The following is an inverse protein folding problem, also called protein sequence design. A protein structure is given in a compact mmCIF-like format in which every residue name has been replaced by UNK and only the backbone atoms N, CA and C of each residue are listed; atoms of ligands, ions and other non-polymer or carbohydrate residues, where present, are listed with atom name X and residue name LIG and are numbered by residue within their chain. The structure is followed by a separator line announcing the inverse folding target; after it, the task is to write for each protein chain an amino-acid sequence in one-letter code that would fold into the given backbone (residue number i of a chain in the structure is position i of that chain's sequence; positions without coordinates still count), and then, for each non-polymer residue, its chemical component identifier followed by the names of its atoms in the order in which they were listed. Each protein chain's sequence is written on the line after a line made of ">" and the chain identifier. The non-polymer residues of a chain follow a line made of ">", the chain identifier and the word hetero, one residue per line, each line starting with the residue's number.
data_IF_211648642508
#
_entry.id   IF_211648642508
#
_cell.length_a   1.000
_cell.length_b   1.000
_cell.length_c   1.000
_cell.angle_alpha   90.00
_cell.angle_beta   90.00
_cell.angle_gamma   90.00
#
_symmetry.space_group_name_H-M   'P 1'
#
loop_
_entity.id
_entity.type
_entity.pdbx_description
1 polymer ?
#
# COMPACT_ATOMS: atom_id res chain seq x y z
N UNK A 1 8.85 16.05 16.93
CA UNK A 1 8.40 14.45 16.37
C UNK A 1 9.38 13.25 17.15
N UNK A 2 10.37 13.26 17.02
CA UNK A 2 11.23 12.61 17.91
C UNK A 2 10.85 11.74 18.67
N UNK A 3 10.12 12.22 19.61
CA UNK A 3 9.97 12.48 21.24
C UNK A 3 8.53 11.36 21.04
N UNK A 4 7.12 11.34 19.94
CA UNK A 4 6.21 10.70 19.83
C UNK A 4 6.66 9.75 19.81
N UNK A 5 7.61 9.03 18.76
CA UNK A 5 7.79 7.38 18.60
C UNK A 5 8.05 6.46 19.67
N UNK A 6 8.34 7.06 20.53
CA UNK A 6 9.01 6.35 22.00
C UNK A 6 7.96 5.87 23.11
N UNK A 7 6.66 6.73 22.84
CA UNK A 7 5.65 6.81 23.83
C UNK A 7 4.69 6.43 23.24
N UNK A 8 4.14 4.99 22.07
CA UNK A 8 3.14 4.57 21.42
C UNK A 8 1.73 5.47 20.97
N UNK A 9 3.06 6.84 20.68
CA UNK A 9 1.77 8.13 20.14
C UNK A 9 1.87 8.37 18.59
N UNK A 10 1.85 6.76 17.61
CA UNK A 10 1.85 6.79 16.44
C UNK A 10 0.33 7.15 15.58
N UNK A 11 -0.46 6.57 16.47
CA UNK A 11 -2.15 7.22 16.05
C UNK A 11 -2.30 8.83 16.11
N UNK A 12 -1.34 9.59 17.39
CA UNK A 12 -1.65 11.11 17.07
C UNK A 12 -0.76 11.54 16.34
N UNK A 13 0.36 10.91 15.87
CA UNK A 13 1.54 11.70 15.16
C UNK A 13 1.13 11.49 13.61
N UNK A 14 0.16 10.19 13.09
CA UNK A 14 -0.32 10.29 12.16
C UNK A 14 -1.65 11.20 11.74
N UNK A 15 -2.47 11.29 13.15
CA UNK A 15 -3.42 12.44 12.38
C UNK A 15 -3.14 13.71 12.77
N UNK A 16 -2.12 13.95 13.44
CA UNK A 16 -1.40 15.48 13.33
C UNK A 16 -0.79 15.78 11.46
N UNK A 17 0.01 14.52 10.96
CA UNK A 17 0.23 14.31 9.87
C UNK A 17 -0.71 14.78 9.23
N UNK A 18 -2.29 14.12 8.72
CA UNK A 18 -2.99 14.31 7.80
C UNK A 18 -3.52 15.83 8.36
N UNK A 19 -3.68 16.57 9.27
CA UNK A 19 -4.01 17.99 9.52
C UNK A 19 -2.45 19.06 8.51
N UNK A 20 -1.61 18.24 8.52
CA UNK A 20 -0.43 19.12 7.74
C UNK A 20 -0.85 19.58 6.55
N UNK A 21 -0.65 20.67 6.32
CA UNK A 21 -0.42 21.08 4.57
C UNK A 21 0.64 20.30 3.68
N UNK A 22 0.69 20.49 2.45
CA UNK A 22 1.47 19.06 1.87
C UNK A 22 2.93 19.34 1.97
N UNK A 23 3.30 19.98 1.96
CA UNK A 23 5.36 20.41 2.06
C UNK A 23 5.46 20.02 3.43
N UNK A 24 4.92 20.00 4.98
CA UNK A 24 5.19 19.76 5.90
C UNK A 24 4.45 18.37 6.29
N UNK A 25 3.40 18.36 5.25
CA UNK A 25 3.28 16.29 5.20
C UNK A 25 4.34 15.34 4.59
N UNK A 26 5.04 16.09 3.34
CA UNK A 26 6.48 15.03 3.45
C UNK A 26 7.47 15.44 3.61
N UNK A 27 7.61 16.51 4.29
CA UNK A 27 8.74 16.40 5.54
C UNK A 27 8.74 15.58 6.68
N UNK A 28 7.40 15.30 7.23
CA UNK A 28 7.13 14.58 7.81
C UNK A 28 7.43 12.93 7.80
N UNK A 29 6.21 12.48 6.71
CA UNK A 29 6.80 11.16 6.31
C UNK A 29 8.45 11.47 5.89
N UNK A 30 9.03 12.22 5.03
CA UNK A 30 10.66 12.21 5.39
C UNK A 30 11.36 11.92 6.99
N UNK A 31 11.33 12.39 7.79
CA UNK A 31 11.95 12.09 8.75
C UNK A 31 11.16 10.89 9.85
N UNK A 32 10.04 10.45 9.45
CA UNK A 32 9.86 9.26 10.28
C UNK A 32 10.17 7.65 9.11
N UNK A 33 10.40 7.76 8.39
CA UNK A 33 11.00 6.75 7.52
C UNK A 33 12.37 6.83 7.17
N UNK A 34 13.35 8.35 7.88
CA UNK A 34 14.64 7.71 8.38
C UNK A 34 15.09 7.00 9.79
N UNK A 35 13.94 7.22 10.80
CA UNK A 35 14.10 6.86 12.05
C UNK A 35 14.73 5.40 11.61
N UNK A 36 15.39 4.84 12.95
CA UNK A 36 15.62 3.30 13.48
C UNK A 36 14.70 2.50 12.45
N UNK A 37 15.02 1.74 12.07
CA UNK A 37 13.82 0.73 10.69
C UNK A 37 13.32 -0.51 12.09
N UNK A 38 13.66 -0.44 13.40
CA UNK A 38 12.65 -1.04 14.24
C UNK A 38 11.25 -0.35 14.43
N UNK A 39 11.51 1.00 15.17
CA UNK A 39 10.56 1.77 15.20
C UNK A 39 9.79 1.83 13.79
N UNK A 40 10.35 1.65 12.71
CA UNK A 40 9.43 2.10 11.28
C UNK A 40 8.82 0.77 11.30
N UNK A 41 9.23 -0.63 11.31
CA UNK A 41 8.49 -1.66 11.26
C UNK A 41 7.22 -1.61 12.60
N UNK A 42 7.75 -0.89 13.83
CA UNK A 42 6.77 -0.85 14.84
C UNK A 42 5.76 0.00 14.53
N UNK A 43 5.85 1.08 13.53
CA UNK A 43 4.81 1.87 13.11
C UNK A 43 3.59 1.40 12.33
N UNK A 44 4.58 0.71 11.07
CA UNK A 44 3.65 -0.33 10.51
C UNK A 44 2.84 -1.69 11.47
N UNK A 45 3.15 -2.31 12.04
CA UNK A 45 2.29 -2.95 13.14
C UNK A 45 1.17 -2.36 13.75
N UNK A 46 1.73 -0.55 14.23
CA UNK A 46 0.78 -0.11 14.68
C UNK A 46 -0.77 -0.06 14.09
N UNK A 47 -0.16 0.43 12.60
CA UNK A 47 -1.13 1.51 11.84
C UNK A 47 -2.14 -0.23 11.48
N UNK A 48 -0.94 -1.28 11.05
CA UNK A 48 -2.14 -2.45 11.17
C UNK A 48 -2.83 -2.87 11.97
N UNK A 49 -2.56 -3.09 13.11
CA UNK A 49 -3.46 -3.27 14.27
C UNK A 49 -4.74 -2.39 14.54
N UNK A 50 -4.68 -1.00 13.97
CA UNK A 50 -5.30 -0.04 14.60
C UNK A 50 -6.17 0.46 12.85
N UNK A 51 -6.07 -0.45 12.36
CA UNK A 51 -6.54 0.17 10.70
C UNK A 51 -6.17 1.63 10.25
N UNK A 52 -5.02 1.85 10.08
CA UNK A 52 -4.59 3.58 10.28
C UNK A 52 -3.83 3.15 9.11
N UNK A 53 -4.12 2.96 7.92
CA UNK A 53 -3.95 2.13 6.78
C UNK A 53 -4.60 3.49 5.60
N UNK A 54 -5.20 3.97 5.73
CA UNK A 54 -6.23 4.93 4.80
C UNK A 54 -4.81 6.30 5.49
N UNK A 55 -4.64 6.34 6.67
CA UNK A 55 -3.73 7.81 6.86
C UNK A 55 -2.02 7.67 6.76
N UNK A 56 -1.88 6.36 6.91
CA UNK A 56 -0.31 5.84 6.34
C UNK A 56 0.45 5.97 4.86
N UNK A 57 -0.49 5.55 4.30
CA UNK A 57 -0.53 5.34 2.66
C UNK A 57 -0.06 6.49 2.09
N UNK A 58 -0.66 7.98 2.32
CA UNK A 58 -0.43 8.82 1.82
C UNK A 58 0.81 9.53 2.02
N UNK A 59 1.23 8.82 3.57
CA UNK A 59 2.60 9.90 3.53
C UNK A 59 3.76 8.65 3.12
N UNK A 60 3.64 7.35 2.91
CA UNK A 60 4.38 6.33 2.36
C UNK A 60 4.39 6.66 0.25
N UNK A 61 3.58 7.14 0.48
CA UNK A 61 3.81 7.56 -1.39
C UNK A 61 4.35 8.86 -1.48
N UNK A 62 4.39 9.40 -0.59
CA UNK A 62 5.31 11.14 -0.30
C UNK A 62 6.83 11.25 -0.56
N UNK A 63 7.45 9.97 -0.19
CA UNK A 63 8.74 9.03 0.08
C UNK A 63 9.48 9.39 -1.36
N UNK A 64 10.50 9.85 -1.18
CA UNK A 64 11.80 9.18 -2.03
C UNK A 64 11.97 7.76 -2.44
N UNK A 65 12.07 7.64 -3.53
CA UNK A 65 12.50 5.86 -4.25
C UNK A 65 13.27 5.36 -2.87
N UNK A 66 14.34 6.13 -2.13
CA UNK A 66 15.45 5.51 -1.57
C UNK A 66 14.70 5.26 -0.09
N UNK A 67 13.98 6.22 0.47
CA UNK A 67 12.99 5.60 1.81
C UNK A 67 11.77 4.64 1.66
N UNK A 68 11.22 4.95 0.24
CA UNK A 68 10.05 3.50 0.19
C UNK A 68 10.96 2.30 0.14
N UNK A 69 11.95 2.38 -0.43
CA UNK A 69 12.60 0.88 -0.54
C UNK A 69 12.80 0.51 0.78
N UNK A 70 13.56 1.21 1.95
CA UNK A 70 13.84 1.02 3.14
C UNK A 70 12.46 0.80 3.70
N UNK A 71 11.39 1.44 3.73
CA UNK A 71 9.82 0.98 4.34
C UNK A 71 9.60 -0.35 3.38
N UNK A 72 9.45 -0.82 2.60
CA UNK A 72 9.13 -2.03 1.82
C UNK A 72 10.01 -3.32 2.12
N UNK A 73 11.45 -2.98 2.80
CA UNK A 73 11.89 -3.87 3.45
C UNK A 73 11.75 -4.81 4.15
N UNK A 74 11.02 -3.73 5.26
CA UNK A 74 10.22 -3.85 7.03
C UNK A 74 9.87 -5.42 7.14
N UNK A 75 10.41 -5.97 7.92
CA UNK A 75 9.73 -7.46 8.28
C UNK A 75 8.16 -7.40 8.66
N UNK A 76 7.91 -6.44 8.76
CA UNK A 76 5.89 -6.23 8.79
C UNK A 76 5.52 -6.70 7.61
N UNK A 77 6.06 -6.07 6.47
CA UNK A 77 5.59 -6.02 4.99
C UNK A 77 6.36 -7.21 4.07
N UNK A 78 6.59 -8.38 4.93
CA UNK A 78 6.86 -9.70 4.41
C UNK A 78 5.66 -10.79 5.78
N UNK A 79 4.66 -10.09 6.03
CA UNK A 79 3.93 -10.98 6.73
C UNK A 79 2.41 -11.14 6.03
N UNK A 80 2.01 -12.14 5.69
CA UNK A 80 0.52 -12.18 4.53
C UNK A 80 -0.62 -11.68 5.05
N UNK A 81 -0.68 -11.36 6.77
CA UNK A 81 -1.79 -11.14 7.34
C UNK A 81 -2.00 -9.67 6.96
N UNK A 82 -0.71 -9.11 6.98
CA UNK A 82 -0.47 -7.39 7.09
C UNK A 82 -0.59 -7.14 5.75
N UNK A 83 0.00 -7.45 4.40
CA UNK A 83 -0.09 -7.27 3.55
C UNK A 83 -1.50 -7.80 2.76
N UNK A 84 -2.18 -8.58 3.44
CA UNK A 84 -3.72 -8.92 3.82
C UNK A 84 -4.58 -7.59 3.84
N UNK A 85 -4.25 -7.37 5.01
CA UNK A 85 -5.09 -6.45 5.20
C UNK A 85 -5.20 -5.10 4.61
N UNK A 86 -3.73 -4.75 4.36
CA UNK A 86 -3.74 -3.36 3.36
C UNK A 86 -4.04 -3.58 2.38
N UNK A 87 -4.00 -4.42 1.68
CA UNK A 87 -4.81 -4.95 -0.03
C UNK A 87 -6.57 -4.23 0.53
N UNK A 88 -7.02 -5.32 1.57
CA UNK A 88 -8.82 -4.42 1.30
C UNK A 88 -8.65 -3.37 1.86
N UNK A 89 -7.87 -2.87 2.82
CA UNK A 89 -7.94 -1.05 3.10
C UNK A 89 -8.28 -0.14 1.96
N UNK A 90 -7.32 -0.68 1.16
CA UNK A 90 -6.88 0.32 -0.09
C UNK A 90 -8.06 -0.36 -1.07
N UNK A 91 -8.25 -1.32 -1.30
CA UNK A 91 -9.96 -1.42 -2.09
C UNK A 91 -11.12 -1.13 -1.49
N UNK A 92 -11.06 -1.03 -0.15
CA UNK A 92 -12.59 0.03 0.41
C UNK A 92 -12.32 1.68 0.65
N UNK A 93 -11.03 1.90 0.50
CA UNK A 93 -10.66 3.36 0.34
C UNK A 93 -10.25 3.80 -0.83
N UNK A 94 -9.71 3.28 -2.25
CA UNK A 94 -9.50 3.39 -3.36
C UNK A 94 -8.17 3.91 -3.32
N UNK A 95 -7.06 3.80 -2.88
CA UNK A 95 -5.57 4.03 -2.30
C UNK A 95 -5.12 3.59 -3.39
N UNK A 96 -5.14 2.93 -4.42
CA UNK A 96 -4.29 2.27 -5.14
C UNK A 96 -2.99 2.91 -5.62
N UNK A 97 -3.54 3.96 -6.30
CA UNK A 97 -2.08 5.00 -6.48
C UNK A 97 -1.13 4.91 -5.51
N UNK A 98 -1.25 5.84 -4.15
CA UNK A 98 -0.80 5.85 -3.01
C UNK A 98 0.01 4.27 -2.59
N UNK A 99 -0.71 3.57 -2.89
CA UNK A 99 -0.16 1.85 -2.63
C UNK A 99 1.04 0.73 -3.63
N UNK A 100 0.68 1.47 -5.01
CA UNK A 100 1.21 1.39 -5.64
C UNK A 100 2.61 0.93 -6.02
N UNK A 101 3.30 2.30 -5.24
CA UNK A 101 4.69 2.75 -4.98
C UNK A 101 5.01 1.95 -4.48
N UNK A 102 4.50 1.84 -3.65
CA UNK A 102 5.01 0.94 -2.44
C UNK A 102 5.58 -0.55 -2.89
N UNK A 103 4.23 -1.14 -3.54
CA UNK A 103 4.12 -2.41 -3.86
C UNK A 103 5.35 -2.72 -4.89
N UNK A 104 5.65 -1.90 -5.73
CA UNK A 104 6.28 -1.46 -6.87
C UNK A 104 7.99 -2.27 -5.93
N UNK A 105 8.30 -1.71 -4.89
CA UNK A 105 9.73 -1.61 -4.31
C UNK A 105 9.99 -3.14 -2.80
N UNK A 106 8.35 -4.04 -2.83
CA UNK A 106 8.16 -4.80 -2.02
C UNK A 106 9.39 -6.41 -3.11
N UNK A 107 9.87 -6.99 -1.73
CA UNK A 107 10.15 -8.02 -2.64
C UNK A 107 9.41 -8.64 -2.96
N UNK A 108 9.97 -9.78 -4.21
CA UNK A 108 9.56 -10.75 -4.69
C UNK A 108 8.23 -11.44 -4.04
N UNK A 109 8.60 -12.34 -2.92
CA UNK A 109 7.68 -12.97 -1.98
C UNK A 109 5.96 -12.40 -1.93
N UNK A 110 6.55 -10.93 -1.01
CA UNK A 110 5.88 -9.98 -0.88
C UNK A 110 4.78 -9.78 -1.58
N UNK A 111 5.24 -9.30 -2.98
CA UNK A 111 4.62 -8.73 -4.29
C UNK A 111 3.46 -10.08 -4.50
N UNK A 112 3.89 -11.11 -4.60
CA UNK A 112 2.74 -12.15 -4.90
C UNK A 112 1.83 -12.83 -4.00
N UNK A 113 2.34 -11.89 -2.76
CA UNK A 113 0.72 -12.17 -1.46
C UNK A 113 -0.07 -10.98 -2.22
N UNK A 114 0.26 -9.46 -2.19
CA UNK A 114 0.02 -8.53 -2.57
C UNK A 114 -1.09 -8.95 -4.32
N UNK A 115 -0.49 -9.32 -5.37
CA UNK A 115 -1.18 -9.74 -6.52
C UNK A 115 -2.28 -10.79 -5.84
N UNK A 116 -2.19 -12.17 -5.34
CA UNK A 116 -2.60 -13.05 -4.97
C UNK A 116 -4.02 -12.28 -3.68
N UNK A 117 -3.72 -12.00 -2.79
CA UNK A 117 -4.70 -11.33 -1.82
C UNK A 117 -5.83 -10.25 -2.72
N UNK A 118 -5.34 -9.65 -3.81
CA UNK A 118 -6.14 -8.67 -5.24
C UNK A 118 -6.90 -9.69 -6.23
N UNK A 119 -6.36 -10.92 -6.62
CA UNK A 119 -6.90 -11.63 -7.69
C UNK A 119 -7.85 -12.52 -6.58
N UNK A 120 -8.09 -12.82 -5.26
CA UNK A 120 -8.86 -13.39 -4.65
C UNK A 120 -9.95 -12.86 -4.25
N UNK A 121 -10.10 -11.26 -4.56
CA UNK A 121 -11.14 -10.51 -4.05
C UNK A 121 -12.31 -10.83 -4.65
N UNK A 122 -13.47 -10.88 -4.18
CA UNK A 122 -15.07 -10.92 -4.90
C UNK A 122 -15.27 -10.20 -6.40
N UNK A 123 -15.94 -10.74 -7.20
CA UNK A 123 -15.59 -10.62 -8.45
C UNK A 123 -16.24 -8.50 -8.58
N UNK A 124 -17.18 -8.42 -7.43
CA UNK A 124 -18.04 -7.28 -7.55
C UNK A 124 -16.88 -6.00 -7.59
N UNK A 125 -15.60 -6.64 -6.17
CA UNK A 125 -14.73 -5.53 -5.69
C UNK A 125 -13.68 -5.52 -6.63
N UNK A 126 -13.06 -6.80 -7.16
CA UNK A 126 -12.40 -6.75 -8.78
C UNK A 126 -12.93 -5.98 -9.81
N UNK A 127 -14.16 -5.94 -10.40
CA UNK A 127 -14.25 -5.10 -11.19
C UNK A 127 -14.62 -3.31 -10.38
N UNK A 128 -15.06 -3.09 -9.28
CA UNK A 128 -14.55 -1.84 -8.65
C UNK A 128 -13.23 -1.50 -8.33
N UNK A 129 -12.05 -2.11 -8.39
CA UNK A 129 -10.50 -1.90 -8.56
C UNK A 129 -10.07 -1.94 -10.25
N UNK A 130 -11.12 -2.90 -11.18
CA UNK A 130 -10.23 -2.62 -12.37
C UNK A 130 -10.85 -1.02 -13.02
N UNK A 131 -12.06 -0.35 -12.65
CA UNK A 131 -12.80 0.86 -13.27
C UNK A 131 -11.39 1.88 -12.53
N UNK A 132 -11.30 1.70 -10.86
CA UNK A 132 -10.59 2.59 -10.15
C UNK A 132 -8.95 2.74 -10.99
N UNK A 133 -8.52 1.56 -11.40
CA UNK A 133 -6.82 1.33 -12.03
C UNK A 133 -7.64 1.98 -13.74
N UNK A 134 -8.46 2.10 -14.32
CA UNK A 134 -8.54 2.79 -15.44
C UNK A 134 -8.54 4.12 -15.42
N UNK A 135 -9.44 4.71 -14.53
CA UNK A 135 -9.74 5.97 -13.80
C UNK A 135 -8.73 6.71 -13.12
N UNK A 136 -7.93 6.07 -13.08
CA UNK A 136 -6.63 6.94 -12.07
C UNK A 136 -5.04 6.42 -14.21
N UNK A 137 -5.34 5.50 -14.58
CA UNK A 137 -4.46 5.43 -15.40
C UNK A 137 -3.03 4.58 -15.39
N UNK A 138 -3.37 3.89 -14.03
CA UNK A 138 -2.61 2.77 -13.44
C UNK A 138 -2.26 1.70 -13.64
N UNK A 139 -2.19 1.45 -15.39
CA UNK A 139 -2.35 -0.26 -15.71
C UNK A 139 -0.72 -0.01 -15.88
N UNK A 140 0.17 0.36 -16.16
CA UNK A 140 1.53 0.29 -16.04
C UNK A 140 1.58 -0.61 -14.89
N UNK A 141 1.41 0.17 -13.12
CA UNK A 141 2.07 -0.59 -12.35
C UNK A 141 0.94 -1.59 -11.97
N UNK A 142 0.09 -1.83 -12.27
CA UNK A 142 -1.02 -3.02 -11.74
C UNK A 142 -0.81 -4.65 -13.00
N UNK A 143 -0.62 -4.06 -14.27
CA UNK A 143 0.09 -4.96 -15.23
C UNK A 143 0.93 -6.55 -14.74
N UNK A 144 1.99 -5.99 -14.02
CA UNK A 144 3.59 -7.12 -13.51
C UNK A 144 2.47 -7.58 -12.42
N UNK A 145 1.48 -7.40 -11.55
CA UNK A 145 0.74 -7.64 -10.55
C UNK A 145 0.08 -9.45 -11.50
N UNK A 146 -0.92 -8.67 -11.69
CA UNK A 146 -1.82 -9.71 -12.67
C UNK A 146 -0.62 -10.47 -13.50
N UNK A 147 0.35 -9.94 -13.92
CA UNK A 147 1.01 -11.40 -14.39
C UNK A 147 1.59 -12.38 -13.56
N UNK A 148 1.97 -12.12 -12.20
CA UNK A 148 2.40 -12.91 -11.25
C UNK A 148 1.24 -13.65 -10.01
N UNK A 149 0.03 -13.02 -10.43
CA UNK A 149 -1.42 -13.78 -10.07
C UNK A 149 -1.22 -15.20 -10.63
N UNK A 150 -1.91 -16.13 -9.35
CA UNK A 150 -2.04 -17.74 -9.85
C UNK A 150 -3.04 -17.57 -10.99
N UNK A 151 -2.92 -18.39 -11.93
CA UNK A 151 -3.60 -18.72 -13.19
C UNK A 151 -4.86 -18.61 -12.93
N UNK A 152 -5.89 -19.35 -12.11
CA UNK A 152 -7.44 -18.97 -11.79
C UNK A 152 -7.52 -17.06 -11.43
N UNK A 153 -6.98 -16.50 -10.65
CA UNK A 153 -7.10 -15.34 -10.76
C UNK A 153 -6.63 -14.72 -12.00
N UNK A 154 -6.10 -14.70 -12.63
CA UNK A 154 -5.15 -14.02 -13.78
C UNK A 154 -6.03 -14.47 -15.20
N UNK A 155 -7.29 -15.66 -15.47
CA UNK A 155 -7.92 -15.99 -16.24
C UNK A 155 -9.47 -15.06 -15.44
N UNK A 156 -9.85 -14.70 -14.11
CA UNK A 156 -10.61 -14.11 -14.17
C UNK A 156 -10.78 -12.12 -13.99
N UNK A 157 -9.67 -11.72 -14.11
CA UNK A 157 -9.09 -10.84 -14.35
C UNK A 157 -9.22 -10.34 -15.50
N UNK A 158 -9.16 -11.05 -16.55
CA UNK A 158 -8.82 -10.87 -17.95
C UNK A 158 -10.18 -11.13 -19.07
N UNK A 159 -10.79 -11.94 -17.64
CA UNK A 159 -12.30 -12.16 -18.13
C UNK A 159 -13.33 -10.78 -18.08
N UNK A 160 -12.74 -9.66 -17.24
CA UNK A 160 -13.06 -8.24 -16.64
C UNK A 160 -13.80 -7.90 -17.99
N UNK A 161 -14.87 -6.75 -18.06
CA UNK A 161 -14.80 -5.83 -19.97
C UNK A 161 -13.98 -5.15 -19.72
N UNK A 162 -13.23 -4.54 -18.90
CA UNK A 162 -12.22 -3.33 -19.17
C UNK A 162 -11.03 -3.74 -19.26
N UNK A 163 -10.65 -5.29 -18.82
CA UNK A 163 -9.55 -5.48 -19.72
C UNK A 163 -9.26 -6.33 -21.45
N UNK A 164 -10.45 -6.44 -21.95
CA UNK A 164 -10.69 -6.38 -23.29
C UNK A 164 -11.05 -5.40 -24.48
N UNK A 165 -10.64 -4.13 -23.16
CA UNK A 165 -10.62 -3.11 -24.06
C UNK A 165 -8.68 -2.49 -24.16
N UNK A 166 -8.08 -3.31 -23.47
CA UNK A 166 -6.51 -3.27 -23.88
C UNK A 166 -5.69 -3.68 -24.57
N UNK A 167 -6.67 -4.37 -25.41
CA UNK A 167 -6.09 -5.57 -26.47
C UNK A 167 -6.34 -5.08 -28.02
#
# INVERSE_FOLDING_TARGET
>A
MVAAAGNGLWPEALAVAGLAGPERRARVATLAARQDPVRLDGLVRTAHEQGLWESLLPLVALLSGEDRRAVAALPSLRDAEVLGTVVRAVVATGLWAEFLPLVAELPPESRKVVADTAGALPDAELDAMVLEVEKQDLWDAVLPLVEIMDEPAKERVFALPAFRGQG
#
